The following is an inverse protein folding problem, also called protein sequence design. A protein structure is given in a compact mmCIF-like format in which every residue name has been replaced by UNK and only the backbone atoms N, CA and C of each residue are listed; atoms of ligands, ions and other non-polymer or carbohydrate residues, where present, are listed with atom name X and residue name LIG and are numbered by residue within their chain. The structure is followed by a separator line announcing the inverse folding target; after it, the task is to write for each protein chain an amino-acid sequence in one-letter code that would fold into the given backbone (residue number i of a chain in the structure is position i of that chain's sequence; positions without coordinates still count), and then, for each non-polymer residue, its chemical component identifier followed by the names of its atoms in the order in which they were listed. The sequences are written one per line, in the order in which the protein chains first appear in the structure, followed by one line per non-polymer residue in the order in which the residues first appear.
data_IF_713043040941
#
_entry.id   IF_713043040941
#
_cell.length_a   1.000
_cell.length_b   1.000
_cell.length_c   1.000
_cell.angle_alpha   90.00
_cell.angle_beta   90.00
_cell.angle_gamma   90.00
#
_symmetry.space_group_name_H-M   'P 1'
#
loop_
_entity.id
_entity.type
_entity.pdbx_description
1 polymer ?
#
# COMPACT_ATOMS: atom_id res chain seq x y z
N UNK A 1 -6.77 -20.31 40.81
CA UNK A 1 -7.00 -20.13 39.64
C UNK A 1 -7.58 -18.39 39.80
N UNK A 2 -8.33 -17.96 40.35
CA UNK A 2 -8.87 -17.00 40.26
C UNK A 2 -8.10 -15.65 40.84
N UNK A 3 -7.25 -15.75 41.89
CA UNK A 3 -6.41 -15.27 42.43
C UNK A 3 -5.23 -15.02 41.50
N UNK A 4 -5.16 -16.01 40.71
CA UNK A 4 -3.93 -15.58 39.53
C UNK A 4 -3.67 -14.87 38.52
N UNK A 5 -5.37 -14.95 38.19
CA UNK A 5 -6.34 -13.99 37.01
C UNK A 5 -6.30 -12.66 37.38
N UNK A 6 -6.67 -12.67 38.75
CA UNK A 6 -6.65 -10.96 39.45
C UNK A 6 -4.79 -10.20 39.71
N UNK A 7 -4.53 -11.28 40.07
CA UNK A 7 -2.89 -10.39 39.41
C UNK A 7 -2.78 -10.41 38.13
N UNK A 8 -2.75 -11.22 37.14
CA UNK A 8 -2.56 -10.85 35.87
C UNK A 8 -3.53 -9.69 35.51
N UNK A 9 -4.70 -9.69 35.68
CA UNK A 9 -4.93 -8.46 35.05
C UNK A 9 -4.68 -7.09 35.56
N UNK A 10 -4.51 -7.52 37.01
CA UNK A 10 -3.82 -5.87 37.81
C UNK A 10 -2.07 -5.65 36.96
N UNK A 11 -1.98 -6.81 36.88
CA UNK A 11 -0.12 -6.45 35.94
C UNK A 11 -1.12 -5.61 34.44
N UNK A 12 -1.66 -6.28 34.06
CA UNK A 12 -2.14 -5.51 32.62
C UNK A 12 -2.58 -4.28 32.64
N UNK A 13 -3.03 -4.10 33.90
CA UNK A 13 -3.37 -2.74 33.90
C UNK A 13 -2.53 -1.52 33.83
N UNK A 14 -1.68 -1.97 34.80
CA UNK A 14 -0.34 -1.36 34.92
C UNK A 14 0.46 -1.20 33.88
N UNK A 15 0.56 -1.88 32.68
CA UNK A 15 0.47 -1.63 31.13
C UNK A 15 0.38 -1.11 30.76
N UNK A 16 -1.26 -1.09 30.43
CA UNK A 16 -2.02 -0.34 29.68
C UNK A 16 -2.00 1.25 30.13
N UNK A 17 -1.78 1.47 31.75
CA UNK A 17 -1.66 2.52 32.41
C UNK A 17 -0.07 3.59 31.58
N UNK A 18 1.12 2.39 31.73
CA UNK A 18 2.51 3.31 30.56
C UNK A 18 2.10 3.04 29.28
N UNK A 19 1.28 1.96 28.53
CA UNK A 19 1.19 2.60 27.16
C UNK A 19 0.33 3.99 26.69
N UNK A 20 -0.66 4.06 27.91
CA UNK A 20 -1.56 5.43 27.41
C UNK A 20 -0.55 6.83 27.28
N UNK A 21 0.45 6.66 28.95
CA UNK A 21 1.24 7.96 29.01
C UNK A 21 2.03 7.74 27.81
N UNK A 22 2.81 6.75 27.26
CA UNK A 22 3.53 6.96 26.14
C UNK A 22 3.10 7.41 24.89
N UNK A 23 1.71 7.19 25.00
CA UNK A 23 0.82 7.39 23.29
C UNK A 23 0.78 8.77 23.41
N UNK A 24 0.44 9.52 25.07
CA UNK A 24 0.04 11.26 25.28
C UNK A 24 1.06 11.39 24.72
N UNK A 25 2.35 11.63 25.82
CA UNK A 25 3.55 11.84 25.19
C UNK A 25 3.92 11.92 23.86
N UNK A 26 3.84 11.09 23.15
CA UNK A 26 3.92 10.71 21.64
C UNK A 26 3.14 11.65 20.86
N UNK A 27 1.75 11.58 21.24
CA UNK A 27 0.98 12.78 20.36
C UNK A 27 0.93 14.48 20.54
N UNK A 28 1.75 14.48 21.72
CA UNK A 28 1.74 15.66 22.01
C UNK A 28 2.93 16.54 21.41
N UNK A 29 3.44 15.57 20.54
CA UNK A 29 5.11 16.14 19.98
C UNK A 29 5.28 15.35 18.53
N UNK A 30 4.52 14.15 18.51
CA UNK A 30 4.73 13.71 17.11
C UNK A 30 4.40 15.05 16.16
N UNK A 31 4.03 15.50 15.65
CA UNK A 31 3.72 16.76 14.83
C UNK A 31 4.92 17.23 14.13
N UNK A 32 5.56 18.10 15.56
CA UNK A 32 6.64 19.18 15.85
C UNK A 32 7.80 18.09 15.54
N UNK A 33 7.99 16.44 15.67
CA UNK A 33 9.09 15.91 15.28
C UNK A 33 8.97 15.88 13.84
N UNK A 34 7.95 15.41 13.36
CA UNK A 34 7.42 15.48 12.11
C UNK A 34 7.89 16.79 11.13
N UNK A 35 7.49 17.80 11.54
CA UNK A 35 7.75 18.92 10.73
C UNK A 35 9.54 19.34 11.10
N UNK A 36 10.01 19.05 12.01
CA UNK A 36 11.56 19.56 12.24
C UNK A 36 12.11 18.59 11.36
N UNK A 37 11.74 17.63 11.11
CA UNK A 37 12.55 16.93 9.86
C UNK A 37 12.43 17.36 8.28
N UNK A 38 13.85 17.92 7.93
CA UNK A 38 14.18 18.77 6.56
C UNK A 38 14.20 17.76 5.97
N UNK A 39 14.34 16.70 5.99
CA UNK A 39 14.68 15.04 5.23
C UNK A 39 13.60 15.25 4.41
N UNK A 40 13.75 14.67 3.01
CA UNK A 40 12.59 15.12 1.92
C UNK A 40 11.69 13.47 2.01
N UNK A 41 12.43 12.38 2.61
CA UNK A 41 12.11 10.82 2.70
C UNK A 41 11.97 10.68 4.75
N UNK A 42 11.94 12.02 5.31
CA UNK A 42 11.46 11.92 6.76
C UNK A 42 12.27 10.72 7.81
N UNK A 43 13.43 10.43 6.87
CA UNK A 43 14.11 9.64 8.16
C UNK A 43 14.01 9.63 9.29
N UNK A 44 14.30 10.75 10.26
CA UNK A 44 14.63 10.57 11.62
C UNK A 44 13.41 10.57 11.92
N UNK A 45 11.92 11.20 11.36
CA UNK A 45 10.95 11.06 11.99
C UNK A 45 11.02 9.30 11.73
N UNK A 46 10.43 8.66 10.55
CA UNK A 46 10.47 7.55 10.46
C UNK A 46 11.33 6.73 12.11
N UNK A 47 12.58 6.33 12.41
CA UNK A 47 13.28 5.91 12.93
C UNK A 47 12.77 6.54 14.57
N UNK A 48 12.22 7.75 14.50
CA UNK A 48 11.44 7.99 15.86
C UNK A 48 10.35 7.31 16.14
N UNK A 49 9.08 7.24 14.97
CA UNK A 49 8.21 6.43 15.03
C UNK A 49 8.41 4.81 15.23
N UNK A 50 9.24 4.30 14.51
CA UNK A 50 9.94 2.60 15.02
C UNK A 50 10.29 2.36 16.51
N UNK A 51 10.98 3.35 16.54
CA UNK A 51 11.03 4.04 18.37
C UNK A 51 10.31 3.24 19.21
N UNK A 52 9.30 4.04 19.09
CA UNK A 52 7.68 4.43 19.87
C UNK A 52 7.17 3.07 19.75
N UNK A 53 7.01 2.41 17.92
CA UNK A 53 5.81 1.30 18.10
C UNK A 53 7.06 -0.19 18.26
N UNK A 54 8.24 0.33 18.84
CA UNK A 54 9.24 -0.87 19.46
C UNK A 54 9.15 -0.43 20.53
N UNK A 55 8.63 0.13 22.06
CA UNK A 55 8.06 0.39 22.77
C UNK A 55 6.74 -0.35 23.31
N UNK A 56 5.96 -0.25 22.58
CA UNK A 56 4.61 -0.62 22.56
C UNK A 56 4.91 -2.06 22.82
N UNK A 57 5.52 -2.78 21.71
CA UNK A 57 5.84 -4.29 21.44
C UNK A 57 6.48 -4.67 22.30
N UNK A 58 7.12 -4.08 22.99
CA UNK A 58 8.01 -4.61 24.63
C UNK A 58 7.06 -4.04 25.56
N UNK A 59 6.29 -3.60 25.73
CA UNK A 59 4.79 -3.49 26.65
C UNK A 59 4.55 -4.99 26.48
N UNK A 60 4.16 -5.64 24.79
CA UNK A 60 3.61 -6.17 24.97
C UNK A 60 4.26 -7.48 25.22
N UNK A 61 5.52 -7.70 24.59
CA UNK A 61 6.36 -9.01 24.86
C UNK A 61 6.74 -9.06 26.28
N UNK A 62 6.48 -7.96 27.28
CA UNK A 62 7.04 -8.46 28.78
C UNK A 62 5.47 -9.07 29.22
N UNK A 63 4.38 -8.46 28.62
CA UNK A 63 2.85 -9.37 29.38
C UNK A 63 2.86 -10.92 28.73
N UNK A 64 3.37 -11.10 27.47
CA UNK A 64 3.66 -12.17 27.13
C UNK A 64 4.46 -13.47 27.96
N UNK A 65 5.50 -12.59 28.27
CA UNK A 65 6.52 -13.32 29.11
C UNK A 65 6.21 -13.76 30.47
N UNK A 66 5.42 -12.90 31.23
CA UNK A 66 4.41 -13.38 32.47
C UNK A 66 3.11 -14.05 32.13
N UNK A 67 2.56 -14.50 30.89
CA UNK A 67 1.70 -15.28 30.21
C UNK A 67 2.19 -16.30 30.29
N UNK A 68 3.16 -16.83 29.36
CA UNK A 68 3.92 -18.51 29.40
C UNK A 68 4.36 -18.71 30.60
N UNK A 69 5.19 -17.91 31.45
CA UNK A 69 5.66 -18.47 32.48
C UNK A 69 5.01 -18.59 33.88
N UNK A 70 3.82 -17.94 33.62
CA UNK A 70 2.74 -18.09 34.98
C UNK A 70 1.08 -18.62 34.39
N UNK A 71 0.46 -18.54 33.48
CA UNK A 71 -0.83 -18.75 33.00
C UNK A 71 -0.89 -20.06 32.36
N UNK A 72 0.40 -19.89 31.04
CA UNK A 72 -0.09 -20.60 30.06
C UNK A 72 0.60 -22.74 30.81
N UNK A 73 1.56 -22.65 32.01
CA UNK A 73 1.60 -24.38 32.36
C UNK A 73 0.28 -24.20 32.96
N UNK A 74 -0.96 -24.01 33.23
CA UNK A 74 -1.97 -24.10 33.66
C UNK A 74 -3.51 -24.47 32.82
N UNK A 75 -2.31 -24.54 31.08
CA UNK A 75 -3.37 -24.82 30.21
C UNK A 75 -3.23 -26.41 30.68
N UNK A 76 -4.87 -26.89 30.19
CA UNK A 76 -5.09 -28.42 30.54
C UNK A 76 -4.72 -28.83 29.49
N UNK A 77 -3.94 -31.09 29.57
CA UNK A 77 -4.17 -31.23 28.79
C UNK A 77 -5.16 -31.74 27.94
N UNK A 78 -4.72 -32.99 26.90
CA UNK A 78 -6.10 -33.24 26.26
C UNK A 78 -6.49 -34.39 27.41
N UNK A 79 -5.90 -35.21 28.44
CA UNK A 79 -6.15 -35.83 29.04
C UNK A 79 -7.21 -35.52 30.32
N UNK A 80 -6.58 -34.47 30.59
CA UNK A 80 -7.29 -33.64 31.47
C UNK A 80 -8.68 -33.09 31.50
N UNK A 81 -8.48 -32.35 30.19
CA UNK A 81 -10.20 -31.55 29.82
C UNK A 81 -11.25 -32.44 29.40
N UNK A 82 -11.11 -34.58 29.72
CA UNK A 82 -12.10 -35.35 29.25
C UNK A 82 -12.49 -35.38 31.24
N UNK A 83 -12.11 -34.87 32.18
CA UNK A 83 -12.59 -34.88 33.53
C UNK A 83 -13.53 -33.61 33.67
N UNK A 84 -14.35 -33.69 34.73
CA UNK A 84 -14.99 -32.01 35.31
C UNK A 84 -14.33 -31.38 35.72
N UNK A 85 -13.05 -31.57 36.13
CA UNK A 85 -12.19 -30.85 36.71
C UNK A 85 -11.30 -30.04 35.72
N UNK A 86 -10.70 -30.81 34.80
CA UNK A 86 -10.42 -30.31 33.80
C UNK A 86 -11.13 -29.21 32.63
N UNK A 87 -12.39 -29.69 32.46
CA UNK A 87 -13.19 -28.89 31.89
C UNK A 87 -13.21 -27.83 32.78
N UNK A 88 -13.50 -27.07 33.92
CA UNK A 88 -13.21 -26.16 34.74
C UNK A 88 -11.94 -25.55 34.52
N UNK A 89 -10.68 -26.00 34.63
CA UNK A 89 -9.71 -25.35 34.08
C UNK A 89 -9.26 -25.11 32.73
N UNK A 90 -10.08 -25.46 31.64
CA UNK A 90 -10.68 -25.40 30.60
C UNK A 90 -11.00 -24.14 30.32
N UNK A 91 -12.37 -23.89 30.75
CA UNK A 91 -12.72 -22.63 30.80
C UNK A 91 -12.11 -21.61 31.45
N UNK A 92 -11.65 -21.64 32.80
CA UNK A 92 -10.26 -20.61 33.16
C UNK A 92 -9.56 -20.11 31.88
N UNK A 93 -8.77 -21.58 31.42
CA UNK A 93 -7.77 -20.81 30.62
C UNK A 93 -8.49 -20.31 29.13
N UNK A 94 -9.14 -20.19 28.66
CA UNK A 94 -9.68 -20.05 27.54
C UNK A 94 -10.02 -18.90 27.72
N UNK A 95 -10.99 -18.47 28.69
CA UNK A 95 -11.36 -17.32 29.06
C UNK A 95 -10.02 -15.98 29.22
N UNK A 96 -8.75 -17.13 30.47
CA UNK A 96 -7.63 -15.43 30.98
C UNK A 96 -7.16 -15.11 29.23
N UNK A 97 -6.64 -16.31 28.07
CA UNK A 97 -6.17 -16.26 26.75
C UNK A 97 -7.02 -15.36 25.89
N UNK A 98 -8.43 -15.33 26.41
CA UNK A 98 -9.39 -14.59 24.92
C UNK A 98 -9.00 -13.24 25.82
N UNK A 99 -9.54 -12.57 27.02
CA UNK A 99 -8.98 -11.40 27.51
C UNK A 99 -7.62 -11.03 27.02
N UNK A 100 -6.39 -11.65 27.08
CA UNK A 100 -4.82 -11.50 26.91
C UNK A 100 -4.80 -11.28 25.55
N UNK A 101 -5.36 -11.74 24.62
CA UNK A 101 -5.55 -11.67 23.15
C UNK A 101 -5.91 -10.14 22.95
N UNK A 102 -7.23 -9.84 23.16
CA UNK A 102 -8.13 -8.78 22.98
C UNK A 102 -6.70 -7.34 23.90
N UNK A 103 -6.81 -8.17 24.96
CA UNK A 103 -5.28 -6.76 25.41
C UNK A 103 -4.05 -6.68 24.75
N UNK A 104 -3.60 -7.95 24.11
CA UNK A 104 -2.93 -7.46 22.82
C UNK A 104 -3.02 -6.36 21.70
N UNK A 105 -4.29 -6.67 21.38
CA UNK A 105 -4.95 -5.81 20.30
C UNK A 105 -5.28 -4.61 20.42
N UNK A 106 -5.18 -4.64 21.54
CA UNK A 106 -5.66 -2.95 22.36
C UNK A 106 -4.12 -2.15 22.61
N UNK A 107 -3.19 -2.73 22.58
CA UNK A 107 -2.45 -2.05 22.86
C UNK A 107 -1.89 -1.88 21.55
N UNK A 108 -1.79 -2.31 20.05
CA UNK A 108 -1.54 -2.68 19.10
C UNK A 108 -2.60 -1.42 18.35
N UNK A 109 -3.77 -1.67 18.56
CA UNK A 109 -4.43 -0.41 18.25
C UNK A 109 -4.41 1.05 18.45
N UNK A 110 -3.40 1.18 19.72
CA UNK A 110 -3.24 2.47 20.78
C UNK A 110 -1.92 2.69 19.77
N UNK A 111 -0.94 2.05 19.95
CA UNK A 111 0.08 2.22 19.03
C UNK A 111 -0.27 2.88 17.63
N UNK A 112 -1.21 2.34 17.08
CA UNK A 112 -1.53 2.97 15.61
C UNK A 112 -2.37 4.15 16.16
N UNK A 113 -3.11 4.21 16.35
CA UNK A 113 -3.57 5.48 17.18
C UNK A 113 -3.20 6.35 17.55
N UNK A 114 -1.57 6.55 17.91
CA UNK A 114 -1.15 7.30 18.51
C UNK A 114 -0.27 8.30 17.07
N UNK A 115 -0.35 7.63 16.10
CA UNK A 115 -0.04 8.24 14.39
C UNK A 115 -1.04 9.14 13.85
N UNK A 116 -2.36 8.42 14.23
CA UNK A 116 -3.23 8.46 13.44
C UNK A 116 -3.86 9.74 12.99
N UNK A 117 -3.41 10.97 14.01
CA UNK A 117 -3.26 12.36 13.48
C UNK A 117 -2.15 13.69 12.45
N UNK A 118 -1.53 12.97 12.63
CA UNK A 118 -0.52 13.21 11.83
C UNK A 118 -0.91 13.82 10.50
N UNK A 119 -0.89 14.90 10.34
CA UNK A 119 -0.76 15.32 9.08
C UNK A 119 0.36 15.80 8.43
N UNK A 120 0.75 14.84 7.76
CA UNK A 120 1.69 14.17 6.65
C UNK A 120 1.67 15.68 5.35
N UNK A 121 2.67 16.00 5.19
CA UNK A 121 2.88 16.87 4.12
C UNK A 121 2.19 15.87 2.78
N UNK A 122 1.20 16.68 2.75
CA UNK A 122 0.59 16.13 1.15
C UNK A 122 0.84 15.54 -0.08
N UNK A 123 1.27 15.00 -1.01
CA UNK A 123 2.07 15.10 -1.96
C UNK A 123 1.36 15.37 -3.30
N UNK A 124 0.07 16.34 -3.12
CA UNK A 124 -0.17 17.32 -3.88
C UNK A 124 0.72 18.54 -3.36
N UNK A 125 1.15 18.67 -2.16
CA UNK A 125 1.87 19.83 -2.01
C UNK A 125 3.42 20.04 -2.39
N UNK A 126 4.13 18.50 -2.39
CA UNK A 126 5.19 18.48 -3.14
C UNK A 126 4.63 17.97 -4.68
N UNK A 127 3.77 17.45 -5.02
CA UNK A 127 4.11 17.57 -6.68
C UNK A 127 3.68 18.75 -7.50
N UNK A 128 3.27 20.34 -6.26
CA UNK A 128 3.32 21.71 -6.88
C UNK A 128 4.66 22.00 -6.66
N UNK A 129 5.48 22.05 -5.83
CA UNK A 129 6.47 22.48 -5.34
C UNK A 129 7.54 21.88 -6.36
N UNK A 130 6.92 20.70 -7.35
CA UNK A 130 8.30 20.29 -8.02
C UNK A 130 7.56 21.07 -9.46
N UNK A 131 6.20 21.12 -9.95
CA UNK A 131 5.97 21.39 -10.97
C UNK A 131 6.67 23.05 -11.23
N UNK A 132 6.18 23.93 -9.84
CA UNK A 132 7.34 25.54 -9.67
C UNK A 132 8.82 25.21 -10.28
N UNK A 133 9.55 24.71 -9.43
CA UNK A 133 10.49 24.36 -9.69
C UNK A 133 11.20 24.30 -11.09
N UNK A 134 10.53 23.03 -11.79
CA UNK A 134 10.82 22.72 -12.94
C UNK A 134 10.32 24.27 -14.06
N UNK A 135 9.23 24.72 -13.68
CA UNK A 135 8.95 25.75 -14.64
C UNK A 135 9.75 26.92 -14.31
N UNK A 136 10.02 27.03 -13.34
CA UNK A 136 11.52 28.45 -12.63
C UNK A 136 12.53 27.51 -13.64
N UNK A 137 13.02 26.97 -13.58
CA UNK A 137 14.50 25.94 -14.67
C UNK A 137 14.03 25.97 -16.21
N UNK A 138 12.96 25.71 -16.52
CA UNK A 138 12.86 25.55 -17.55
C UNK A 138 12.54 26.97 -18.44
N UNK A 139 12.38 28.24 -17.85
CA UNK A 139 12.06 29.48 -18.30
C UNK A 139 13.11 29.89 -18.46
N UNK A 140 13.93 29.81 -17.55
CA UNK A 140 15.58 30.50 -17.60
C UNK A 140 16.56 29.73 -18.10
N UNK A 141 16.46 28.68 -19.00
CA UNK A 141 17.46 27.34 -19.84
C UNK A 141 17.59 28.20 -21.12
N UNK A 142 18.76 28.90 -20.95
CA UNK A 142 19.67 29.33 -21.92
C UNK A 142 20.68 28.62 -22.63
N UNK A 143 21.15 28.75 -23.83
CA UNK A 143 22.80 28.23 -24.35
C UNK A 143 23.76 28.95 -23.90
N UNK A 144 24.40 28.52 -23.71
CA UNK A 144 25.40 28.61 -22.60
C UNK A 144 26.46 29.56 -23.75
N UNK A 145 26.61 28.83 -24.93
CA UNK A 145 26.87 29.90 -26.14
C UNK A 145 27.07 30.85 -26.73
N UNK A 146 25.59 30.93 -27.17
CA UNK A 146 24.76 31.97 -28.13
C UNK A 146 23.55 32.77 -27.04
N UNK A 147 22.87 32.78 -25.82
CA UNK A 147 22.48 32.76 -25.16
C UNK A 147 21.00 32.90 -25.87
N UNK A 148 20.46 32.17 -26.42
CA UNK A 148 19.41 31.62 -27.52
C UNK A 148 18.55 31.09 -26.27
N UNK A 149 17.12 31.06 -25.92
CA UNK A 149 16.62 30.32 -25.07
C UNK A 149 15.99 29.03 -25.41
N UNK A 150 16.20 28.17 -24.74
CA UNK A 150 16.09 26.58 -25.10
C UNK A 150 15.00 25.77 -24.56
N UNK A 151 14.12 25.52 -25.77
CA UNK A 151 13.03 24.70 -25.23
C UNK A 151 13.04 23.51 -24.50
N UNK A 152 12.59 23.27 -23.29
CA UNK A 152 12.18 21.83 -23.00
C UNK A 152 11.15 21.65 -22.78
N UNK A 153 10.92 20.38 -24.13
CA UNK A 153 9.53 19.79 -24.14
C UNK A 153 8.35 19.14 -23.27
N UNK A 154 9.15 18.45 -22.09
CA UNK A 154 9.25 17.23 -21.26
C UNK A 154 10.18 17.85 -20.06
N UNK A 155 9.52 17.19 -18.84
CA UNK A 155 10.61 16.76 -17.34
C UNK A 155 11.29 15.79 -17.30
N UNK A 156 12.76 15.93 -17.60
CA UNK A 156 13.75 15.12 -17.49
C UNK A 156 13.84 14.42 -16.16
N UNK A 157 14.50 13.28 -15.90
CA UNK A 157 14.63 12.67 -15.06
C UNK A 157 16.24 12.15 -14.95
N UNK A 158 16.87 12.66 -15.49
CA UNK A 158 17.95 12.39 -15.98
C UNK A 158 18.88 13.72 -16.42
N UNK A 159 20.32 13.88 -16.34
CA UNK A 159 20.71 14.70 -17.10
C UNK A 159 20.76 14.35 -18.37
N UNK A 160 20.57 15.01 -19.15
CA UNK A 160 19.67 15.12 -20.93
C UNK A 160 20.88 16.40 -21.49
N UNK A 161 21.43 15.77 -22.99
CA UNK A 161 21.74 16.69 -23.68
C UNK A 161 20.33 17.57 -24.64
N UNK A 162 20.81 18.98 -24.58
CA UNK A 162 19.56 19.61 -25.43
C UNK A 162 20.47 20.50 -26.30
N UNK A 163 20.39 19.98 -27.64
CA UNK A 163 20.82 21.07 -28.67
C UNK A 163 20.59 22.16 -28.82
N UNK A 164 21.27 23.24 -29.10
CA UNK A 164 20.83 24.89 -29.69
C UNK A 164 20.39 24.47 -31.29
N UNK A 165 18.66 25.35 -30.69
CA UNK A 165 18.42 25.42 -32.24
C UNK A 165 19.38 26.44 -33.54
N UNK A 166 19.94 27.38 -32.56
CA UNK A 166 20.92 28.56 -33.37
C UNK A 166 22.17 27.85 -33.42
N UNK A 167 22.91 27.60 -32.81
CA UNK A 167 24.23 27.06 -33.06
C UNK A 167 24.54 26.12 -32.43
N UNK A 168 23.76 25.10 -32.42
CA UNK A 168 23.84 23.38 -32.61
C UNK A 168 25.18 22.91 -31.32
N UNK A 169 25.18 24.34 -30.78
CA UNK A 169 26.12 23.47 -29.62
C UNK A 169 25.06 23.19 -28.13
N UNK A 170 25.42 21.70 -27.92
CA UNK A 170 25.04 20.94 -27.21
C UNK A 170 24.96 20.98 -25.05
N UNK A 171 24.05 21.83 -25.10
CA UNK A 171 23.83 22.16 -23.67
C UNK A 171 22.99 21.07 -23.17
N UNK A 172 23.49 21.23 -21.53
CA UNK A 172 23.10 19.68 -20.38
C UNK A 172 21.93 20.22 -19.21
N UNK A 173 20.45 19.61 -19.78
CA UNK A 173 19.80 20.12 -18.76
C UNK A 173 19.94 18.76 -17.46
N UNK A 174 19.86 19.53 -16.03
CA UNK A 174 20.42 19.15 -15.60
C UNK A 174 18.90 19.12 -13.84
N UNK A 175 18.01 17.93 -14.08
CA UNK A 175 17.03 18.26 -13.19
C UNK A 175 17.71 18.02 -11.90
N UNK A 176 16.88 18.91 -10.97
CA UNK A 176 16.70 19.08 -9.92
C UNK A 176 16.17 17.55 -8.69
N UNK A 177 16.67 17.24 -7.48
CA UNK A 177 16.85 16.44 -6.83
C UNK A 177 15.11 16.24 -6.54
N UNK A 178 13.89 17.15 -6.46
CA UNK A 178 12.99 16.82 -6.66
C UNK A 178 12.42 16.30 -7.74
N UNK A 179 12.84 16.59 -9.09
CA UNK A 179 12.41 16.35 -10.11
C UNK A 179 12.75 14.94 -10.32
N UNK A 180 13.54 14.46 -10.19
CA UNK A 180 14.16 13.09 -10.16
C UNK A 180 13.06 12.17 -8.76
N UNK A 181 12.95 13.00 -8.37
CA UNK A 181 11.70 11.85 -7.01
C UNK A 181 10.42 12.26 -7.72
N UNK A 182 10.00 12.63 -8.68
CA UNK A 182 8.03 12.88 -9.00
C UNK A 182 7.65 11.17 -9.26
N UNK A 183 8.66 10.69 -10.06
CA UNK A 183 8.47 9.03 -10.25
C UNK A 183 7.86 8.29 -9.13
N UNK A 184 8.59 8.35 -7.91
CA UNK A 184 8.29 7.74 -6.48
C UNK A 184 6.86 8.56 -5.79
N UNK A 185 6.64 9.71 -5.58
CA UNK A 185 5.36 10.19 -5.20
C UNK A 185 4.52 10.49 -6.50
N UNK A 186 4.74 10.23 -7.56
CA UNK A 186 3.31 9.95 -8.49
C UNK A 186 2.59 8.60 -8.21
N UNK A 187 2.96 7.82 -7.79
CA UNK A 187 2.36 6.78 -7.06
C UNK A 187 1.69 7.06 -5.67
N UNK A 188 1.99 7.57 -5.02
CA UNK A 188 1.28 7.79 -3.91
C UNK A 188 0.56 8.88 -3.59
N UNK A 189 0.38 10.03 -4.88
CA UNK A 189 -0.57 10.65 -5.21
C UNK A 189 -1.46 10.23 -5.73
N UNK A 190 -1.46 9.35 -7.03
CA UNK A 190 -2.36 8.77 -7.09
C UNK A 190 -3.13 7.48 -6.20
N UNK A 191 -3.01 7.01 -5.39
CA UNK A 191 -2.94 6.13 -4.33
C UNK A 191 -4.54 6.98 -3.58
N UNK A 192 -3.99 8.40 -3.26
CA UNK A 192 -4.30 9.20 -2.27
C UNK A 192 -5.74 9.67 -3.29
N UNK A 193 -5.60 10.15 -4.38
CA UNK A 193 -6.31 10.22 -5.48
C UNK A 193 -8.06 9.11 -5.86
N UNK A 194 -7.34 8.14 -5.76
CA UNK A 194 -7.82 7.10 -5.97
C UNK A 194 -8.37 6.04 -4.71
N UNK A 195 -8.72 6.94 -3.34
CA UNK A 195 -8.74 6.08 -2.32
C UNK A 195 -10.47 6.12 -2.31
N UNK A 196 -11.29 6.24 -2.78
CA UNK A 196 -12.79 6.38 -3.19
C UNK A 196 -12.83 4.72 -4.18
N UNK A 197 -11.66 4.15 -4.83
CA UNK A 197 -11.66 3.15 -5.73
C UNK A 197 -10.90 1.87 -4.65
N UNK A 198 -10.25 2.31 -3.58
CA UNK A 198 -9.89 1.41 -3.03
C UNK A 198 -10.64 1.24 -2.11
N UNK A 199 -11.49 1.78 -1.21
CA UNK A 199 -12.35 1.78 -0.71
C UNK A 199 -13.47 0.88 -1.10
N UNK A 200 -13.54 0.85 -2.48
CA UNK A 200 -14.96 -0.25 -3.46
C UNK A 200 -14.42 -1.25 -3.09
N UNK A 201 -13.07 -1.75 -3.51
CA UNK A 201 -12.31 -2.95 -3.81
C UNK A 201 -12.47 -3.24 -2.41
N UNK A 202 -11.86 -2.87 -0.78
CA UNK A 202 -12.34 -3.22 -0.14
C UNK A 202 -13.59 -3.78 0.69
N UNK A 203 -14.39 -3.14 0.27
CA UNK A 203 -15.60 -3.22 0.84
C UNK A 203 -16.21 -4.70 -0.28
N UNK A 204 -15.81 -5.01 -1.67
CA UNK A 204 -16.32 -6.11 -2.46
C UNK A 204 -15.56 -7.30 -1.69
N UNK A 205 -14.03 -7.20 -1.85
CA UNK A 205 -13.50 -8.23 -0.61
C UNK A 205 -13.50 -8.76 0.69
N UNK A 206 -14.13 -8.03 1.32
CA UNK A 206 -14.36 -8.20 2.44
C UNK A 206 -15.81 -8.36 3.04
N UNK A 207 -16.65 -8.52 1.48
CA UNK A 207 -18.29 -8.85 1.53
C UNK A 207 -18.38 -10.71 1.50
N UNK A 208 -18.71 -11.15 2.39
CA UNK A 208 -18.90 -12.54 2.42
C UNK A 208 -19.72 -13.56 1.43
N UNK A 209 -20.25 -12.25 0.53
CA UNK A 209 -21.27 -12.95 -0.28
C UNK A 209 -20.36 -12.62 -2.06
N UNK A 210 -18.84 -12.09 -1.96
CA UNK A 210 -18.89 -11.53 -3.40
C UNK A 210 -17.77 -12.86 -4.01
N UNK A 211 -18.13 -12.72 -5.38
CA UNK A 211 -16.97 -13.51 -5.70
C UNK A 211 -15.93 -13.64 -6.40
N UNK A 212 -15.26 -14.48 -6.64
CA UNK A 212 -13.67 -13.92 -7.24
C UNK A 212 -13.45 -13.40 -8.37
N UNK A 213 -13.96 -13.70 -9.05
CA UNK A 213 -14.46 -12.13 -10.53
C UNK A 213 -14.70 -10.97 -10.01
N UNK A 214 -15.94 -10.86 -8.93
CA UNK A 214 -16.16 -9.47 -8.84
C UNK A 214 -14.99 -8.60 -7.41
N UNK A 215 -14.01 -9.63 -6.99
CA UNK A 215 -12.92 -9.12 -6.12
C UNK A 215 -11.87 -9.06 -7.15
N UNK A 216 -11.48 -9.96 -8.43
CA UNK A 216 -10.69 -9.41 -9.49
C UNK A 216 -11.15 -8.11 -10.27
N UNK A 217 -12.19 -8.27 -10.89
CA UNK A 217 -12.71 -6.61 -11.25
C UNK A 217 -12.76 -5.54 -10.56
N UNK A 218 -13.25 -5.50 -8.93
CA UNK A 218 -12.69 -4.26 -8.24
C UNK A 218 -11.27 -4.06 -7.96
N UNK A 219 -10.34 -4.95 -7.98
CA UNK A 219 -8.97 -4.80 -7.95
C UNK A 219 -8.20 -4.27 -9.79
N UNK A 220 -8.88 -4.61 -9.95
CA UNK A 220 -8.00 -4.56 -11.34
C UNK A 220 -8.50 -2.64 -11.88
N UNK A 221 -10.01 -2.04 -11.70
CA UNK A 221 -10.51 -1.32 -11.40
C UNK A 221 -9.73 -0.34 -10.83
N UNK A 222 -9.43 -0.73 -9.68
CA UNK A 222 -8.56 0.20 -8.72
C UNK A 222 -7.39 0.56 -8.92
N UNK A 223 -6.36 -0.64 -9.28
CA UNK A 223 -4.79 -0.46 -10.09
C UNK A 223 -5.53 0.53 -10.93
N UNK A 224 -6.75 0.50 -12.46
CA UNK A 224 -6.28 1.06 -13.69
C UNK A 224 -6.51 2.35 -12.89
N UNK A 225 -7.00 2.57 -12.08
CA UNK A 225 -7.27 4.35 -11.75
C UNK A 225 -6.07 4.78 -11.01
N UNK A 226 -5.49 3.92 -10.12
CA UNK A 226 -4.26 4.55 -9.95
C UNK A 226 -3.14 4.85 -11.44
N UNK A 227 -3.17 3.89 -12.47
CA UNK A 227 -1.75 3.95 -13.30
C UNK A 227 -2.71 5.26 -14.18
N UNK A 228 -3.68 5.71 -14.50
CA UNK A 228 -4.62 6.58 -15.43
C UNK A 228 -4.13 8.25 -14.29
N UNK A 229 -4.10 8.04 -13.29
CA UNK A 229 -3.66 9.31 -12.53
C UNK A 229 -2.27 9.51 -12.47
N UNK A 230 -1.09 8.57 -12.32
CA UNK A 230 0.25 7.68 -12.82
C UNK A 230 0.69 8.52 -13.88
N UNK A 231 0.20 7.94 -15.21
CA UNK A 231 0.22 8.42 -16.49
C UNK A 231 -0.40 9.76 -16.74
N UNK A 232 -0.94 10.77 -15.91
CA UNK A 232 -1.65 12.09 -15.72
C UNK A 232 -0.80 13.04 -15.01
N UNK A 233 0.18 12.91 -14.63
CA UNK A 233 0.98 12.98 -13.76
C UNK A 233 2.56 12.92 -14.17
N UNK A 234 2.92 11.97 -14.73
CA UNK A 234 4.15 11.34 -15.52
C UNK A 234 3.85 10.78 -16.57
N UNK A 235 3.74 11.60 -17.81
CA UNK A 235 3.20 11.21 -18.99
C UNK A 235 4.38 10.37 -19.70
N UNK A 236 5.61 10.52 -19.49
CA UNK A 236 7.08 9.97 -20.09
C UNK A 236 7.18 8.85 -19.62
N UNK A 237 6.75 8.32 -18.41
CA UNK A 237 6.52 7.05 -18.35
C UNK A 237 5.81 5.93 -18.00
N UNK A 238 4.66 6.55 -19.29
CA UNK A 238 3.15 5.71 -19.02
C UNK A 238 3.79 4.10 -19.50
N UNK A 239 4.72 4.16 -20.54
CA UNK A 239 5.20 2.34 -20.42
C UNK A 239 5.73 1.85 -19.37
N UNK A 240 6.61 2.15 -18.93
CA UNK A 240 7.14 1.43 -18.10
C UNK A 240 5.86 1.27 -16.66
N UNK A 241 5.73 2.34 -16.39
CA UNK A 241 4.05 2.59 -15.13
C UNK A 241 2.96 1.58 -15.77
N UNK A 242 2.74 1.23 -16.97
CA UNK A 242 1.76 0.32 -17.43
C UNK A 242 2.27 -1.08 -17.14
N UNK A 243 3.82 -1.51 -17.57
CA UNK A 243 3.78 -2.46 -16.89
C UNK A 243 3.98 -3.22 -15.41
N UNK A 244 4.43 -1.83 -14.36
CA UNK A 244 4.24 -2.36 -13.15
C UNK A 244 2.70 -2.54 -12.62
N UNK A 245 1.52 -1.74 -13.73
CA UNK A 245 0.35 -1.79 -13.56
C UNK A 245 -0.09 -3.50 -13.88
N UNK A 246 0.17 -3.61 -14.78
CA UNK A 246 0.04 -5.45 -15.32
C UNK A 246 0.82 -6.36 -14.18
N UNK A 247 1.84 -6.25 -13.48
CA UNK A 247 2.71 -7.11 -13.18
C UNK A 247 1.58 -6.97 -11.28
N UNK A 248 1.27 -5.48 -11.13
CA UNK A 248 0.28 -6.07 -9.24
C UNK A 248 -1.09 -6.71 -10.17
N UNK A 249 -1.14 -6.88 -11.14
CA UNK A 249 -2.69 -7.48 -11.71
C UNK A 249 -2.21 -8.93 -11.44
N UNK A 250 -1.21 -8.91 -12.27
CA UNK A 250 -0.84 -10.52 -12.55
C UNK A 250 -0.14 -11.06 -11.03
N UNK A 251 0.35 -10.58 -10.18
CA UNK A 251 0.56 -10.71 -8.87
C UNK A 251 -0.76 -10.70 -7.76
N UNK A 252 -2.05 -10.83 -8.46
CA UNK A 252 -3.21 -11.08 -7.69
C UNK A 252 -3.27 -12.60 -8.24
N UNK A 253 -2.65 -13.23 -9.28
CA UNK A 253 -2.78 -14.57 -9.80
C UNK A 253 -2.22 -15.38 -9.30
N UNK A 254 -1.29 -15.29 -8.23
CA UNK A 254 -0.41 -15.68 -7.30
C UNK A 254 -1.03 -16.50 -6.32
N UNK A 255 -2.23 -16.02 -5.49
CA UNK A 255 -2.82 -16.55 -4.49
C UNK A 255 -3.75 -17.52 -5.14
N UNK A 256 -3.75 -18.48 -4.55
CA UNK A 256 -4.39 -19.82 -4.56
C UNK A 256 -5.90 -20.40 -4.92
N UNK A 257 -6.74 -18.94 -4.58
CA UNK A 257 -8.19 -18.35 -5.46
C UNK A 257 -8.27 -18.36 -6.75
N UNK A 258 -6.93 -17.87 -7.42
CA UNK A 258 -6.84 -17.59 -9.18
C UNK A 258 -5.98 -18.34 -9.81
N UNK A 259 -5.95 -19.68 -9.45
CA UNK A 259 -4.99 -20.28 -10.24
C UNK A 259 -5.45 -20.60 -11.68
N UNK A 260 -5.42 -20.04 -12.29
CA UNK A 260 -6.08 -19.99 -13.50
C UNK A 260 -5.79 -20.96 -14.52
N UNK A 261 -4.74 -22.05 -14.40
CA UNK A 261 -4.50 -23.51 -14.85
C UNK A 261 -4.99 -24.58 -14.53
N UNK A 262 -5.76 -24.36 -13.19
CA UNK A 262 -6.76 -24.89 -12.58
C UNK A 262 -7.92 -24.76 -12.69
N UNK A 263 -8.06 -23.40 -13.01
CA UNK A 263 -9.87 -22.89 -13.06
C UNK A 263 -9.77 -22.02 -14.01
N UNK A 264 -9.61 -22.65 -15.55
CA UNK A 264 -10.05 -21.90 -16.64
C UNK A 264 -11.38 -21.03 -17.13
N UNK A 265 -12.90 -21.57 -16.68
CA UNK A 265 -13.21 -20.92 -16.20
C UNK A 265 -13.71 -19.57 -15.57
N UNK A 266 -12.84 -19.26 -14.60
CA UNK A 266 -12.98 -18.37 -13.76
C UNK A 266 -12.30 -17.27 -14.42
N UNK A 267 -11.17 -17.87 -15.00
CA UNK A 267 -10.81 -17.21 -16.20
C UNK A 267 -11.11 -16.67 -17.42
N UNK A 268 -11.93 -17.28 -18.08
CA UNK A 268 -13.23 -16.78 -19.00
C UNK A 268 -14.11 -15.54 -18.33
N UNK A 269 -14.84 -15.97 -17.27
CA UNK A 269 -15.44 -14.97 -16.22
C UNK A 269 -14.98 -13.82 -16.27
N UNK A 270 -13.81 -13.80 -15.82
CA UNK A 270 -13.28 -12.42 -15.43
C UNK A 270 -13.15 -11.75 -16.78
N UNK A 271 -12.54 -12.57 -17.96
CA UNK A 271 -12.38 -11.73 -19.31
C UNK A 271 -13.22 -11.18 -19.69
N UNK A 272 -14.71 -11.45 -19.72
CA UNK A 272 -16.31 -11.20 -20.19
C UNK A 272 -16.44 -10.06 -19.14
N UNK A 273 -16.69 -10.25 -17.59
CA UNK A 273 -16.59 -9.33 -16.87
C UNK A 273 -15.63 -7.92 -17.42
N UNK A 274 -14.26 -8.33 -17.19
CA UNK A 274 -13.73 -6.95 -17.77
C UNK A 274 -14.04 -6.42 -18.68
N UNK A 275 -13.94 -7.24 -20.01
CA UNK A 275 -15.05 -6.85 -21.07
C UNK A 275 -16.08 -6.04 -21.64
N UNK A 276 -16.84 -5.68 -20.29
CA UNK A 276 -17.98 -4.88 -19.93
C UNK A 276 -17.66 -3.65 -19.77
N UNK A 277 -16.31 -3.17 -19.26
CA UNK A 277 -15.49 -2.01 -18.79
C UNK A 277 -16.25 -0.33 -20.01
N UNK A 278 -15.78 0.33 -19.54
CA UNK A 278 -15.74 1.36 -21.00
C UNK A 278 -15.25 1.35 -21.72
N UNK A 279 -15.26 1.49 -22.94
CA UNK A 279 -14.69 1.79 -24.26
C UNK A 279 -13.38 2.10 -24.15
N UNK A 280 -13.38 3.22 -23.71
CA UNK A 280 -11.57 3.96 -23.06
C UNK A 280 -11.43 2.76 -22.94
N UNK A 281 -11.42 1.68 -21.88
CA UNK A 281 -10.72 0.77 -21.30
C UNK A 281 -10.23 -0.32 -22.22
N UNK A 282 -11.12 -0.66 -23.37
CA UNK A 282 -10.92 -1.60 -24.04
C UNK A 282 -9.60 -2.49 -24.22
N UNK A 283 -9.27 -1.15 -24.53
CA UNK A 283 -7.54 -1.55 -25.29
C UNK A 283 -6.58 -1.99 -23.99
N UNK A 284 -6.52 -1.50 -22.65
CA UNK A 284 -5.68 -1.54 -21.90
C UNK A 284 -5.93 -3.00 -21.43
N UNK A 285 -7.24 -3.44 -21.54
CA UNK A 285 -7.55 -4.49 -20.71
C UNK A 285 -7.28 -5.69 -21.72
N UNK A 286 -7.35 -5.82 -23.00
CA UNK A 286 -6.92 -6.79 -23.99
C UNK A 286 -5.37 -6.65 -23.69
N UNK A 287 -4.83 -5.69 -23.89
CA UNK A 287 -3.17 -5.36 -23.39
C UNK A 287 -2.46 -6.26 -22.24
N UNK A 288 -3.75 -6.22 -21.23
CA UNK A 288 -3.20 -6.63 -19.94
C UNK A 288 -3.30 -8.26 -19.97
N UNK A 289 -4.38 -8.80 -20.78
CA UNK A 289 -4.41 -10.15 -21.22
C UNK A 289 -3.67 -10.96 -22.45
N UNK A 290 -3.70 -10.16 -23.19
CA UNK A 290 -1.95 -10.40 -23.87
C UNK A 290 -0.82 -10.85 -23.03
N UNK A 291 -0.84 -9.69 -21.64
CA UNK A 291 0.46 -10.06 -21.20
C UNK A 291 0.57 -10.94 -20.28
N UNK A 292 -0.62 -11.64 -19.72
CA UNK A 292 -1.01 -12.65 -19.03
C UNK A 292 -0.97 -13.74 -19.48
N UNK A 293 -1.51 -13.64 -20.72
CA UNK A 293 -1.57 -15.05 -21.89
C UNK A 293 -2.75 -15.60 -21.74
N UNK A 294 -2.72 -17.12 -22.09
CA UNK A 294 -4.05 -18.29 -22.31
C UNK A 294 -4.11 -18.75 -20.91
N UNK A 295 -3.33 -18.70 -19.82
CA UNK A 295 -3.55 -19.62 -18.61
C UNK A 295 -4.51 -20.95 -18.88
N UNK A 296 -4.68 -21.85 -19.48
CA UNK A 296 -5.57 -23.37 -19.50
C UNK A 296 -6.81 -22.96 -20.59
N UNK A 297 -7.05 -21.76 -20.78
CA UNK A 297 -7.67 -21.65 -21.93
C UNK A 297 -7.10 -22.42 -23.08
N UNK A 298 -7.87 -22.77 -24.07
CA UNK A 298 -7.08 -22.99 -25.59
C UNK A 298 -6.73 -22.00 -26.56
N UNK A 299 -5.60 -21.99 -27.13
CA UNK A 299 -5.01 -20.92 -27.66
C UNK A 299 -5.94 -20.01 -28.63
N UNK A 300 -6.62 -20.83 -29.18
CA UNK A 300 -7.48 -20.09 -30.60
C UNK A 300 -8.82 -19.71 -29.83
N UNK A 301 -9.37 -20.23 -28.92
CA UNK A 301 -10.70 -20.01 -27.88
C UNK A 301 -10.10 -18.43 -27.49
N UNK A 302 -8.99 -18.51 -26.87
CA UNK A 302 -8.21 -17.03 -26.07
C UNK A 302 -8.34 -16.22 -27.28
N UNK A 303 -7.47 -16.62 -28.45
CA UNK A 303 -7.84 -15.25 -29.13
C UNK A 303 -9.10 -14.97 -29.95
N UNK A 304 -9.95 -15.67 -29.95
CA UNK A 304 -11.35 -15.22 -29.88
C UNK A 304 -11.74 -14.51 -28.56
N UNK A 305 -11.70 -14.90 -27.54
CA UNK A 305 -12.22 -13.99 -26.41
C UNK A 305 -11.48 -12.77 -26.60
N UNK A 306 -10.36 -12.76 -27.10
CA UNK A 306 -9.76 -10.93 -27.06
C UNK A 306 -9.96 -10.49 -28.30
N UNK A 307 -10.07 -10.76 -29.41
CA UNK A 307 -10.27 -10.37 -30.79
C UNK A 307 -12.04 -9.92 -30.92
N UNK A 308 -12.98 -10.45 -30.30
CA UNK A 308 -13.91 -10.15 -30.06
C UNK A 308 -14.51 -8.82 -29.15
N UNK A 309 -13.04 -8.14 -28.55
CA UNK A 309 -13.10 -7.22 -27.99
C UNK A 309 -12.71 -5.75 -29.42
N UNK A 310 -12.27 -6.45 -30.55
CA UNK A 310 -11.08 -5.26 -30.95
C UNK A 310 -12.26 -4.65 -31.92
N UNK A 311 -13.87 -5.57 -31.94
CA UNK A 311 -14.58 -5.44 -33.49
C UNK A 311 -15.88 -4.38 -32.82
N UNK A 312 -15.82 -4.08 -31.70
CA UNK A 312 -16.97 -3.60 -30.91
C UNK A 312 -16.72 -1.82 -30.86
N UNK A 313 -15.11 -1.19 -31.09
CA UNK A 313 -14.54 -0.11 -31.57
C UNK A 313 -14.66 0.53 -32.77
#
# INVERSE_FOLDING_TARGET
MEELHIRFENFLNKLTERANELAKETKSSVQDFYNDDIDPHKRSFFNFKMGIQGQFTSIINKAQEVFDNQIQFHEPTIREKQTPEGNIKEKWFRKIHDEFENWKDQIRNLSEDTFKDLKEKSAEITLQEIIDEYNQIKDNFHCTQCGGKLNINEMYFIATYIPCPYCQTQNTFVPSTKMRELEFIAKDLAEERTKKEEKRYEKIANKNTSTPEEIFAAYFRWRLAVWKEVKNIVPVLEQANKKVFFREVHNLMTYDGYNFYENPDLYRNIIQLLMQTESENKKIVIELFEYIGERGIPQEEFKNLISNIEKDH
#
